data_IF_481564408530
#
_entry.id   IF_481564408530
#
_cell.length_a   1.000
_cell.length_b   1.000
_cell.length_c   1.000
_cell.angle_alpha   90.00
_cell.angle_beta   90.00
_cell.angle_gamma   90.00
#
_symmetry.space_group_name_H-M   'P 1'
#
loop_
_entity.id
_entity.type
_entity.pdbx_description
1 polymer ?
#
# COMPACT_ATOMS: atom_id res chain seq x y z
N UNK A 1 -2.19 -5.36 20.32
CA UNK A 1 -2.63 -4.34 18.86
C UNK A 1 -1.64 -4.46 18.08
N UNK A 2 -1.40 -5.31 17.15
CA UNK A 2 -0.34 -5.19 16.11
C UNK A 2 0.03 -3.99 15.40
N UNK A 3 1.47 -3.80 15.63
CA UNK A 3 1.92 -2.37 14.91
C UNK A 3 2.36 -2.68 13.71
N UNK A 4 1.45 -3.01 12.29
CA UNK A 4 1.82 -3.04 11.34
C UNK A 4 -0.01 -2.42 10.36
N UNK A 5 0.95 -1.40 9.89
CA UNK A 5 -0.37 -0.21 9.46
C UNK A 5 -2.13 -1.58 8.79
N UNK A 6 -2.72 -0.61 9.20
CA UNK A 6 -4.33 -1.53 8.43
C UNK A 6 -4.57 -1.11 6.73
N UNK A 7 -4.28 -2.52 6.56
CA UNK A 7 -5.05 -3.34 4.83
C UNK A 7 -5.77 -2.27 4.28
N UNK A 8 -5.39 -0.83 3.48
CA UNK A 8 -6.83 -0.27 3.46
C UNK A 8 -7.51 -0.54 1.99
N UNK A 9 -6.14 -1.48 1.52
CA UNK A 9 -6.81 -1.97 -0.12
C UNK A 9 -5.83 -2.99 -0.89
N UNK A 10 -6.34 -3.87 -1.31
CA UNK A 10 -5.97 -4.85 -2.07
C UNK A 10 -6.50 -4.93 -3.86
N UNK A 11 -4.94 -4.76 -4.42
CA UNK A 11 -4.94 -4.37 -6.04
C UNK A 11 -4.94 -5.78 -6.73
N UNK A 12 -5.28 -6.70 -7.08
CA UNK A 12 -5.29 -7.99 -7.96
C UNK A 12 -4.85 -7.52 -9.51
N UNK A 13 -3.85 -7.93 -9.55
CA UNK A 13 -2.82 -7.50 -11.25
C UNK A 13 -2.90 -9.14 -11.52
N UNK A 14 -2.80 -9.05 -12.92
CA UNK A 14 -2.96 -10.04 -13.61
C UNK A 14 -1.81 -11.41 -13.76
N UNK A 15 -0.61 -11.14 -12.77
CA UNK A 15 0.26 -11.95 -12.35
C UNK A 15 0.44 -11.69 -10.82
N UNK A 16 0.02 -10.39 -10.14
CA UNK A 16 0.75 -10.38 -8.76
C UNK A 16 -0.21 -9.31 -8.14
N UNK A 17 -0.29 -9.82 -7.01
CA UNK A 17 -1.10 -9.24 -5.81
C UNK A 17 -0.46 -8.12 -5.40
N UNK A 18 -1.08 -6.61 -5.58
CA UNK A 18 -0.88 -5.41 -5.19
C UNK A 18 -1.40 -5.32 -3.69
N UNK A 19 -0.91 -4.98 -2.31
CA UNK A 19 -1.47 -4.68 -0.96
C UNK A 19 -1.07 -3.13 -0.44
N UNK A 20 -2.39 -2.46 -0.66
CA UNK A 20 -2.10 -0.82 0.13
C UNK A 20 -2.05 -0.57 1.42
N UNK A 21 -0.93 -0.33 1.98
CA UNK A 21 -0.98 -0.77 3.63
C UNK A 21 -1.26 0.77 4.32
N UNK A 22 -1.85 1.28 4.64
CA UNK A 22 -2.08 2.61 5.36
C UNK A 22 -1.24 2.51 7.13
N UNK A 23 0.27 3.13 6.99
CA UNK A 23 0.39 3.24 8.36
C UNK A 23 0.03 4.69 8.64
N UNK A 24 -0.90 4.86 9.72
CA UNK A 24 -1.73 5.92 10.09
C UNK A 24 -0.55 6.48 11.67
N UNK A 25 0.35 6.68 11.46
CA UNK A 25 1.05 7.47 12.74
C UNK A 25 0.37 8.62 13.16
N UNK A 26 1.06 8.78 14.53
CA UNK A 26 0.25 9.85 15.17
C UNK A 26 0.15 11.63 14.62
N UNK A 27 1.04 11.55 13.87
CA UNK A 27 1.49 12.89 13.42
C UNK A 27 0.90 12.51 11.65
N UNK A 28 1.28 11.83 11.04
CA UNK A 28 1.68 11.80 9.92
C UNK A 28 0.96 10.28 9.14
N UNK A 29 -0.36 9.82 7.99
CA UNK A 29 -0.16 8.90 7.36
C UNK A 29 0.47 8.62 6.36
N UNK A 30 1.17 7.64 6.43
CA UNK A 30 1.79 7.20 5.46
C UNK A 30 1.18 5.88 4.67
N UNK A 31 1.16 5.75 3.48
CA UNK A 31 0.64 4.52 2.62
C UNK A 31 1.91 3.67 1.97
N UNK A 32 1.89 2.80 1.93
CA UNK A 32 2.96 1.97 1.50
C UNK A 32 2.26 0.86 0.72
N UNK A 33 2.99 0.60 -0.41
CA UNK A 33 2.42 -0.80 -1.42
C UNK A 33 3.22 -1.91 -1.06
N UNK A 34 2.65 -3.39 -0.59
CA UNK A 34 3.12 -4.50 -1.10
C UNK A 34 2.91 -5.05 -2.11
N UNK A 35 3.71 -6.14 -2.36
CA UNK A 35 3.55 -6.57 -4.20
C UNK A 35 3.84 -8.38 -3.32
N UNK A 36 2.62 -8.93 -3.52
CA UNK A 36 3.04 -10.47 -2.92
C UNK A 36 3.08 -10.75 -1.45
N UNK A 37 2.53 -9.55 -0.19
CA UNK A 37 3.05 -9.64 0.79
C UNK A 37 4.70 -9.28 1.02
N UNK A 38 5.03 -9.05 0.03
CA UNK A 38 6.75 -8.13 0.07
C UNK A 38 6.37 -6.73 0.20
N UNK A 39 7.15 -5.66 0.75
CA UNK A 39 7.19 -4.30 0.78
C UNK A 39 8.01 -3.95 -0.88
N UNK A 40 7.27 -3.03 -1.04
CA UNK A 40 7.41 -3.12 -3.28
C UNK A 40 7.71 -1.90 -2.87
N UNK A 41 6.58 -0.32 -2.88
CA UNK A 41 7.08 0.77 -3.06
C UNK A 41 6.36 1.92 -1.91
N UNK A 42 7.09 2.89 -1.71
CA UNK A 42 6.14 3.37 -0.23
C UNK A 42 7.83 4.58 -0.01
N UNK A 43 7.26 5.85 0.99
CA UNK A 43 6.21 5.48 1.65
C UNK A 43 5.59 7.26 0.65
N UNK A 44 4.13 6.84 0.66
CA UNK A 44 3.04 7.86 -0.61
C UNK A 44 2.72 8.54 0.64
N UNK A 45 1.95 9.79 0.12
CA UNK A 45 1.58 10.60 1.64
C UNK A 45 -0.25 10.87 1.02
N UNK A 46 -0.42 10.25 -0.07
CA UNK A 46 -1.69 9.73 -0.52
C UNK A 46 -2.10 8.39 -0.96
N UNK A 47 -3.24 7.77 -0.33
CA UNK A 47 -3.81 6.36 -1.21
C UNK A 47 -4.09 6.70 -2.17
N UNK A 48 -4.48 8.20 -3.20
CA UNK A 48 -4.76 8.06 -4.48
C UNK A 48 -3.50 7.37 -5.17
N UNK A 49 -2.58 8.17 -5.10
CA UNK A 49 -1.11 7.74 -5.60
C UNK A 49 -0.37 6.69 -5.76
N UNK A 50 -1.10 6.06 -4.01
CA UNK A 50 -0.72 4.66 -3.71
C UNK A 50 -1.18 3.40 -5.03
N UNK A 51 -2.68 4.42 -5.24
CA UNK A 51 -3.48 3.10 -6.00
C UNK A 51 -3.27 3.05 -7.32
N UNK A 52 -2.52 4.77 -7.85
CA UNK A 52 -2.36 4.77 -9.34
C UNK A 52 -0.89 4.20 -9.35
N UNK A 53 0.18 4.16 -8.71
CA UNK A 53 0.90 3.42 -8.76
C UNK A 53 0.83 1.53 -8.73
N UNK A 54 0.38 1.58 -7.95
CA UNK A 54 -0.18 -0.03 -7.74
C UNK A 54 -0.59 -0.73 -9.42
N UNK A 55 -1.57 -0.19 -9.71
CA UNK A 55 -2.03 0.01 -11.62
C UNK A 55 -1.64 -0.03 -12.03
N UNK A 56 -0.32 0.73 -12.00
CA UNK A 56 0.71 1.27 -13.18
C UNK A 56 1.35 0.16 -13.31
N UNK A 57 1.43 -0.93 -12.18
CA UNK A 57 2.83 -1.64 -12.16
C UNK A 57 2.42 -3.35 -12.41
N UNK A 58 0.73 -3.52 -11.77
CA UNK A 58 -0.38 -4.57 -12.04
C UNK A 58 -1.09 -5.04 -13.66
#
# INVERSE_FOLDING_TARGET
MSAFGEQVKTIYGKYHKFEIVKDDGVFTTKFYIRRDGEAFRGPYSSLAAAVEAAKREG
#
